data_IF_986796032790
#
_entry.id   IF_986796032790
#
_cell.length_a   1.000
_cell.length_b   1.000
_cell.length_c   1.000
_cell.angle_alpha   90.00
_cell.angle_beta   90.00
_cell.angle_gamma   90.00
#
_symmetry.space_group_name_H-M   'P 1'
#
loop_
_entity.id
_entity.type
_entity.pdbx_description
1 polymer ?
#
# COMPACT_ATOMS: atom_id res chain seq x y z
N UNK A 1 -5.94 -28.27 25.94
CA UNK A 1 -5.60 -27.88 24.52
C UNK A 1 -4.77 -27.23 24.54
N UNK A 2 -3.45 -27.67 24.22
CA UNK A 2 -2.25 -26.77 24.25
C UNK A 2 -1.82 -26.24 22.60
N UNK A 3 -1.82 -24.90 22.69
CA UNK A 3 -1.69 -24.72 20.98
C UNK A 3 -0.13 -24.95 20.77
N UNK A 4 0.46 -25.91 20.02
CA UNK A 4 1.56 -26.29 19.51
C UNK A 4 2.59 -25.18 19.37
N UNK A 5 3.61 -24.66 19.62
CA UNK A 5 4.20 -23.40 19.58
C UNK A 5 5.08 -23.24 17.71
N UNK A 6 4.75 -24.32 17.30
CA UNK A 6 4.59 -24.40 15.46
C UNK A 6 3.41 -23.87 14.88
N UNK A 7 1.57 -23.56 15.21
CA UNK A 7 0.97 -23.20 14.82
C UNK A 7 0.76 -21.31 15.20
N UNK A 8 1.74 -21.43 16.11
CA UNK A 8 2.81 -19.52 16.35
C UNK A 8 3.48 -19.19 15.55
N UNK A 9 3.99 -19.91 15.08
CA UNK A 9 4.85 -19.85 14.05
C UNK A 9 4.69 -19.61 12.54
N UNK A 10 3.38 -20.39 12.10
CA UNK A 10 2.77 -20.76 10.94
C UNK A 10 1.82 -19.42 10.76
N UNK A 11 1.24 -18.84 12.22
CA UNK A 11 0.38 -17.51 12.71
C UNK A 11 1.90 -16.13 12.30
N UNK A 12 2.82 -16.01 12.31
CA UNK A 12 3.91 -15.46 12.09
C UNK A 12 4.59 -15.11 10.65
N UNK A 13 4.44 -16.14 10.35
CA UNK A 13 4.35 -17.03 8.33
C UNK A 13 3.36 -16.49 8.03
N UNK A 14 2.32 -16.41 8.18
CA UNK A 14 0.99 -15.42 7.43
C UNK A 14 1.90 -13.96 6.56
N UNK A 15 2.01 -14.80 5.52
CA UNK A 15 2.36 -13.06 5.22
C UNK A 15 0.83 -11.93 5.33
N UNK A 16 1.11 -11.29 6.27
CA UNK A 16 -0.22 -10.08 6.37
C UNK A 16 -0.50 -9.39 5.32
N UNK A 17 -1.85 -10.18 5.00
CA UNK A 17 -2.63 -9.51 3.87
C UNK A 17 -3.15 -8.50 4.47
N UNK A 18 -2.69 -7.76 5.54
CA UNK A 18 -3.19 -6.48 6.06
C UNK A 18 -1.85 -5.39 5.88
N UNK A 19 -2.29 -4.82 4.40
CA UNK A 19 -1.96 -3.31 4.21
C UNK A 19 -0.17 -3.53 4.75
N UNK A 20 0.58 -3.82 3.88
CA UNK A 20 1.95 -3.22 4.38
C UNK A 20 2.29 -2.02 4.95
N UNK A 21 2.83 -1.68 5.91
CA UNK A 21 3.43 -0.33 6.10
C UNK A 21 3.69 0.14 4.93
N UNK A 22 2.92 0.98 3.99
CA UNK A 22 3.70 1.61 2.78
C UNK A 22 3.70 3.16 3.19
N UNK A 23 3.06 3.47 4.39
CA UNK A 23 3.98 5.06 4.85
C UNK A 23 5.07 5.58 4.50
N UNK A 24 4.93 6.45 3.56
CA UNK A 24 6.14 7.40 3.27
C UNK A 24 7.16 6.47 1.94
N UNK A 25 6.65 5.39 1.85
CA UNK A 25 7.39 4.73 0.27
C UNK A 25 6.72 5.41 -0.59
N UNK A 26 8.09 6.06 -0.91
CA UNK A 26 7.78 6.64 -2.79
C UNK A 26 8.12 5.91 -4.41
N UNK A 27 6.97 6.19 -5.01
CA UNK A 27 6.76 5.38 -6.03
C UNK A 27 6.41 6.72 -6.89
N UNK A 28 6.06 6.09 -8.58
CA UNK A 28 5.13 6.66 -9.51
C UNK A 28 3.99 6.01 -9.46
N UNK A 29 3.30 7.23 -10.01
CA UNK A 29 1.83 7.22 -10.30
C UNK A 29 1.55 5.87 -11.99
N UNK A 30 1.06 5.03 -11.34
CA UNK A 30 0.73 3.98 -12.53
C UNK A 30 -0.24 4.05 -13.40
N UNK A 31 -1.86 4.61 -12.50
CA UNK A 31 -2.78 4.94 -13.68
C UNK A 31 -3.48 5.97 -12.45
N UNK A 32 -4.82 6.65 -13.15
CA UNK A 32 -5.69 7.96 -12.21
C UNK A 32 -6.74 6.71 -12.61
N UNK A 33 -7.39 6.07 -13.01
CA UNK A 33 -8.49 5.06 -13.18
C UNK A 33 -8.50 3.78 -13.41
N UNK A 34 -8.30 2.59 -12.70
CA UNK A 34 -8.32 2.97 -11.21
C UNK A 34 -6.69 3.25 -10.81
N UNK A 35 -7.31 3.89 -9.37
CA UNK A 35 -6.13 4.96 -8.73
C UNK A 35 -4.40 3.84 -8.26
N UNK A 36 -3.57 3.53 -9.23
CA UNK A 36 -2.39 2.70 -8.66
C UNK A 36 -1.00 3.50 -8.70
N UNK A 37 -0.58 2.61 -7.74
CA UNK A 37 1.03 3.50 -7.95
C UNK A 37 2.09 2.23 -7.96
N UNK A 38 2.89 2.80 -8.41
CA UNK A 38 4.13 1.19 -8.83
C UNK A 38 5.29 1.85 -7.64
N UNK A 39 5.61 1.02 -6.74
CA UNK A 39 6.14 0.72 -6.07
C UNK A 39 7.14 -0.55 -5.50
N UNK A 40 8.42 -0.04 -5.79
CA UNK A 40 9.49 -1.72 -6.14
C UNK A 40 8.85 -2.21 -6.81
N UNK A 41 8.66 -1.77 -8.27
CA UNK A 41 8.04 -2.58 -9.07
C UNK A 41 7.06 -3.15 -8.84
N UNK A 42 6.26 -3.16 -7.80
CA UNK A 42 4.95 -4.10 -7.50
C UNK A 42 3.68 -2.84 -7.73
N UNK A 43 2.87 -3.19 -8.40
CA UNK A 43 1.88 -2.25 -8.66
C UNK A 43 0.02 -2.27 -7.58
N UNK A 44 0.38 -0.88 -6.66
CA UNK A 44 -0.47 -0.99 -5.28
C UNK A 44 -1.77 -0.58 -5.71
N UNK A 45 -3.01 -0.54 -5.57
CA UNK A 45 -4.22 -0.20 -5.51
C UNK A 45 -4.16 1.14 -4.08
N UNK A 46 -4.60 2.24 -4.98
CA UNK A 46 -4.45 3.40 -4.02
C UNK A 46 -5.90 3.85 -3.91
N UNK A 47 -5.76 4.43 -3.23
CA UNK A 47 -6.99 6.46 -3.05
C UNK A 47 -6.12 7.32 -3.46
N UNK A 48 -7.25 8.29 -3.94
CA UNK A 48 -6.53 9.86 -4.43
C UNK A 48 -7.69 10.34 -3.61
N UNK A 49 -6.62 11.46 -2.69
CA UNK A 49 -7.25 13.03 -2.05
C UNK A 49 -8.43 13.52 -3.23
N UNK A 50 -9.53 13.85 -2.52
CA UNK A 50 -10.62 14.71 -3.83
C UNK A 50 -9.78 16.21 -3.92
N UNK A 51 -9.75 16.25 -5.13
CA UNK A 51 -9.21 17.45 -5.53
C UNK A 51 -8.07 17.36 -5.82
N UNK A 52 -7.04 16.50 -5.92
CA UNK A 52 -5.77 16.23 -5.98
C UNK A 52 -5.63 15.35 -7.22
N UNK A 53 -5.05 16.67 -9.04
CA UNK A 53 -4.77 16.22 -9.95
C UNK A 53 -3.73 15.13 -10.13
N UNK A 54 -3.87 13.70 -10.23
CA UNK A 54 -2.84 12.83 -10.64
C UNK A 54 -2.24 12.80 -11.95
N UNK A 55 -1.49 12.66 -12.30
CA UNK A 55 -0.53 12.19 -13.54
C UNK A 55 0.62 11.21 -13.51
N UNK A 56 0.00 10.13 -15.10
CA UNK A 56 0.63 9.26 -14.93
C UNK A 56 2.49 9.65 -14.57
N UNK A 57 3.16 8.50 -14.53
CA UNK A 57 4.87 9.07 -14.24
C UNK A 57 5.30 9.65 -13.32
N UNK A 58 4.25 10.75 -12.93
CA UNK A 58 5.02 11.47 -11.79
C UNK A 58 5.15 10.45 -10.14
N UNK A 59 6.16 11.47 -9.54
CA UNK A 59 6.65 10.88 -8.26
C UNK A 59 5.56 11.06 -7.37
N UNK A 60 4.92 9.86 -6.28
CA UNK A 60 4.14 9.97 -5.41
C UNK A 60 4.63 9.31 -3.92
N UNK A 61 4.18 9.53 -3.13
CA UNK A 61 4.44 9.04 -1.72
C UNK A 61 2.82 8.68 -1.12
N UNK A 62 2.84 7.07 -0.75
CA UNK A 62 1.52 6.27 0.01
C UNK A 62 1.43 6.62 1.33
N UNK A 63 0.69 6.49 1.77
CA UNK A 63 0.16 7.24 3.50
C UNK A 63 -1.14 6.00 3.91
N UNK A 64 -0.90 4.98 4.60
CA UNK A 64 -1.51 4.05 5.29
C UNK A 64 -1.87 4.56 6.19
N UNK A 65 -3.65 4.70 6.35
CA UNK A 65 -4.40 5.26 7.77
C UNK A 65 -4.90 3.69 8.34
N UNK A 66 -4.07 3.22 9.29
CA UNK A 66 -4.79 1.97 10.29
C UNK A 66 -4.65 0.60 9.22
N UNK A 67 -4.51 -0.33 10.09
CA UNK A 67 -4.96 -1.90 8.94
C UNK A 67 -5.78 -2.19 8.16
N UNK A 68 -5.42 -2.70 6.93
CA UNK A 68 -6.22 -3.45 5.66
C UNK A 68 -6.72 -2.12 5.01
N UNK A 69 -6.80 -0.91 4.85
CA UNK A 69 -7.03 0.17 4.26
C UNK A 69 -6.63 0.31 2.96
N UNK A 70 -6.74 0.71 2.00
CA UNK A 70 -6.00 1.21 0.75
C UNK A 70 -5.24 2.60 1.02
N UNK A 71 -3.60 2.45 0.85
CA UNK A 71 -3.06 3.71 0.98
C UNK A 71 -3.33 4.94 0.00
N UNK A 72 -3.44 5.90 0.60
CA UNK A 72 -3.71 7.46 0.08
C UNK A 72 -2.70 7.61 -1.01
N UNK A 73 -2.57 7.88 -1.90
CA UNK A 73 -1.57 8.43 -2.92
C UNK A 73 -1.64 9.62 -3.05
N UNK A 74 -0.24 10.16 -2.33
CA UNK A 74 0.02 11.40 -2.71
C UNK A 74 0.77 12.04 -4.05
N UNK A 75 0.77 12.16 -5.12
CA UNK A 75 1.73 12.80 -6.27
C UNK A 75 2.54 14.42 -5.49
N UNK A 76 3.43 14.20 -5.60
CA UNK A 76 4.17 15.22 -5.07
C UNK A 76 5.35 16.25 -6.39
N UNK A 77 4.92 16.96 -6.23
CA UNK A 77 5.49 17.81 -7.57
C UNK A 77 7.18 17.70 -7.84
#
# INVERSE_FOLDING_TARGET
MQASEIDLLKALKQPETGAANLTGRVGTVASTSPVTATVDSVTIPCRQIAGQTLTVGQPCVLITFGIGTKPLLIQTN
#
